data_IF_540296452013
#
_entry.id   IF_540296452013
#
_cell.length_a   1.000
_cell.length_b   1.000
_cell.length_c   1.000
_cell.angle_alpha   90.00
_cell.angle_beta   90.00
_cell.angle_gamma   90.00
#
_symmetry.space_group_name_H-M   'P 1'
#
loop_
_entity.id
_entity.type
_entity.pdbx_description
1 polymer ?
#
# COMPACT_ATOMS: atom_id res chain seq x y z
N UNK A 1 24.89 7.96 -4.71
CA UNK A 1 24.64 6.40 -4.86
C UNK A 1 23.29 6.45 -4.29
N UNK A 2 22.64 5.58 -5.22
CA UNK A 2 20.94 5.58 -4.57
C UNK A 2 20.73 4.43 -3.73
N UNK A 3 20.13 4.10 -2.69
CA UNK A 3 20.09 3.36 -1.88
C UNK A 3 18.98 1.99 -2.55
N UNK A 4 19.50 0.94 -2.15
CA UNK A 4 18.68 0.04 -3.04
C UNK A 4 18.77 -1.40 -1.68
N UNK A 5 17.06 -1.51 -2.10
CA UNK A 5 17.11 -3.15 -0.95
C UNK A 5 17.84 -4.34 -0.75
N UNK A 6 18.07 -4.67 -2.28
CA UNK A 6 19.21 -5.67 -2.77
C UNK A 6 19.13 -4.93 -4.46
N UNK A 7 20.29 -5.93 -4.84
CA UNK A 7 20.77 -5.69 -6.36
C UNK A 7 20.34 -6.63 -7.37
N UNK A 8 19.66 -8.28 -6.43
CA UNK A 8 19.05 -9.10 -6.94
C UNK A 8 17.14 -8.93 -7.13
N UNK A 9 16.36 -8.70 -7.56
CA UNK A 9 14.96 -8.40 -6.86
C UNK A 9 14.51 -9.89 -7.75
N UNK A 10 15.22 -10.67 -7.99
CA UNK A 10 14.04 -11.55 -8.54
C UNK A 10 13.42 -12.69 -7.06
N UNK A 11 12.18 -13.31 -7.32
CA UNK A 11 11.82 -13.84 -6.30
C UNK A 11 12.34 -15.19 -5.63
N UNK A 12 13.14 -15.81 -5.82
CA UNK A 12 13.91 -17.09 -5.83
C UNK A 12 15.35 -16.51 -4.62
N UNK A 13 15.46 -15.64 -5.37
CA UNK A 13 16.80 -14.64 -4.66
C UNK A 13 16.18 -14.07 -3.45
N UNK A 14 15.28 -13.14 -3.24
CA UNK A 14 14.45 -12.28 -2.43
C UNK A 14 13.97 -13.35 -1.57
N UNK A 15 13.84 -14.69 -1.53
CA UNK A 15 13.71 -16.17 -0.74
C UNK A 15 14.97 -16.75 0.10
N UNK A 16 15.73 -16.77 -1.00
CA UNK A 16 17.26 -16.85 -0.21
C UNK A 16 17.88 -15.88 0.51
N UNK A 17 17.36 -14.71 0.54
CA UNK A 17 18.22 -13.33 1.01
C UNK A 17 17.13 -13.35 2.29
N UNK A 18 16.02 -13.45 2.32
CA UNK A 18 14.92 -12.84 3.45
C UNK A 18 14.10 -13.90 3.80
N UNK A 19 14.49 -14.07 5.19
CA UNK A 19 13.18 -14.99 5.67
C UNK A 19 11.99 -14.75 5.73
N UNK A 20 11.71 -13.07 6.06
CA UNK A 20 10.20 -12.87 6.06
C UNK A 20 9.86 -12.72 4.52
N UNK A 21 10.52 -13.00 3.84
CA UNK A 21 9.82 -13.38 2.45
C UNK A 21 9.19 -14.77 2.19
N UNK A 22 10.67 -15.58 2.66
CA UNK A 22 10.37 -16.99 3.12
C UNK A 22 8.61 -17.74 3.29
N UNK A 23 8.38 -16.71 4.57
CA UNK A 23 7.32 -16.64 5.80
C UNK A 23 5.94 -16.74 4.99
N UNK A 24 6.30 -15.77 3.58
CA UNK A 24 5.11 -15.15 3.14
C UNK A 24 4.16 -16.53 2.13
N UNK A 25 5.29 -17.56 2.28
CA UNK A 25 4.59 -19.10 1.47
C UNK A 25 3.96 -18.90 2.11
N UNK A 26 3.70 -19.17 3.81
CA UNK A 26 2.68 -20.48 3.95
C UNK A 26 2.00 -19.37 5.17
N UNK A 27 1.69 -18.26 4.40
CA UNK A 27 0.37 -17.54 4.58
C UNK A 27 -0.73 -17.62 3.67
N UNK A 28 -1.93 -17.98 4.38
CA UNK A 28 -3.02 -18.18 2.98
C UNK A 28 -4.36 -16.66 3.47
N UNK A 29 -4.67 -16.61 2.35
CA UNK A 29 -5.25 -15.34 2.55
C UNK A 29 -6.89 -15.68 2.13
N UNK A 30 -7.94 -15.11 2.92
CA UNK A 30 -9.11 -15.22 2.38
C UNK A 30 -9.94 -15.17 0.56
N UNK A 31 -10.16 -16.75 0.57
CA UNK A 31 -10.08 -16.82 -0.76
C UNK A 31 -10.96 -15.42 -1.81
N UNK A 32 -12.18 -14.65 -1.27
CA UNK A 32 -13.07 -14.32 -2.15
C UNK A 32 -12.66 -13.30 -2.29
N UNK A 33 -11.60 -12.82 -1.72
CA UNK A 33 -10.77 -11.28 -2.26
C UNK A 33 -9.38 -11.64 -2.65
N UNK A 34 -8.70 -12.92 -2.40
CA UNK A 34 -7.32 -13.35 -3.09
C UNK A 34 -7.56 -14.99 -3.15
N UNK A 35 -8.31 -14.90 -4.46
CA UNK A 35 -8.59 -16.28 -5.25
C UNK A 35 -6.61 -17.04 -5.44
N UNK A 36 -5.61 -15.76 -5.60
CA UNK A 36 -4.38 -16.07 -5.58
C UNK A 36 -3.50 -17.29 -4.83
N UNK A 37 -4.10 -17.23 -3.60
CA UNK A 37 -4.06 -18.01 -1.95
C UNK A 37 -3.05 -17.38 -1.18
N UNK A 38 -1.88 -17.38 -1.08
CA UNK A 38 -0.70 -16.98 -0.56
C UNK A 38 -0.38 -15.46 -0.64
N UNK A 39 0.34 -15.22 0.79
CA UNK A 39 1.01 -13.59 0.59
C UNK A 39 2.01 -13.36 -0.29
N UNK A 40 2.63 -14.50 -0.21
CA UNK A 40 3.86 -14.56 -1.69
C UNK A 40 3.53 -14.41 -2.95
N UNK A 41 2.51 -15.24 -3.58
CA UNK A 41 1.89 -15.70 -4.80
C UNK A 41 1.31 -13.72 -4.95
N UNK A 42 0.14 -13.10 -3.84
CA UNK A 42 -0.67 -11.84 -3.90
C UNK A 42 1.05 -11.03 -3.92
N UNK A 43 2.09 -11.05 -3.27
CA UNK A 43 3.10 -9.97 -3.30
C UNK A 43 4.21 -9.85 -4.19
N UNK A 44 4.63 -10.95 -5.30
CA UNK A 44 4.76 -11.03 -6.63
C UNK A 44 4.20 -10.72 -8.14
N UNK A 45 2.68 -10.89 -7.98
CA UNK A 45 1.43 -10.20 -8.28
C UNK A 45 1.29 -8.57 -8.44
N UNK A 46 1.88 -8.36 -7.25
CA UNK A 46 1.72 -6.52 -6.53
C UNK A 46 2.95 -6.02 -7.27
N UNK A 47 4.03 -6.79 -7.30
CA UNK A 47 5.29 -5.84 -7.86
C UNK A 47 5.15 -5.94 -9.28
N UNK A 48 4.41 -7.32 -9.56
CA UNK A 48 4.88 -7.21 -11.30
C UNK A 48 3.73 -5.95 -11.84
N UNK A 49 2.49 -6.12 -11.23
CA UNK A 49 1.41 -5.03 -11.51
C UNK A 49 2.16 -3.76 -11.43
N UNK A 50 3.09 -3.49 -10.31
CA UNK A 50 3.55 -1.87 -9.75
C UNK A 50 4.57 -1.49 -11.00
N UNK A 51 5.32 -2.35 -11.70
CA UNK A 51 6.51 -2.41 -12.43
C UNK A 51 5.56 -2.14 -14.03
N UNK A 52 4.70 -2.65 -14.10
CA UNK A 52 3.83 -2.24 -15.25
C UNK A 52 2.85 -0.43 -15.20
N UNK A 53 2.89 -0.23 -14.81
CA UNK A 53 2.33 1.52 -14.40
C UNK A 53 3.79 2.23 -15.21
N UNK A 54 3.13 2.68 -16.10
CA UNK A 54 3.67 4.11 -16.79
C UNK A 54 3.77 5.24 -15.52
N UNK A 55 3.34 5.41 -14.62
CA UNK A 55 3.80 6.69 -13.68
C UNK A 55 4.65 6.20 -12.46
N UNK A 56 5.04 4.43 -12.45
CA UNK A 56 5.49 3.86 -11.70
C UNK A 56 7.45 4.14 -12.39
N UNK A 57 7.21 3.81 -13.53
CA UNK A 57 8.32 3.91 -14.63
C UNK A 57 9.05 5.21 -14.74
N UNK A 58 8.13 6.33 -14.63
CA UNK A 58 8.60 8.00 -14.61
C UNK A 58 9.26 8.16 -13.65
N UNK A 59 8.99 7.42 -12.39
CA UNK A 59 9.79 8.09 -11.14
C UNK A 59 11.09 8.14 -11.29
N UNK A 60 11.55 9.21 -10.29
CA UNK A 60 13.44 8.93 -9.84
C UNK A 60 13.49 7.94 -9.62
N UNK A 61 14.54 7.16 -9.76
CA UNK A 61 15.26 5.91 -9.49
C UNK A 61 14.92 5.36 -8.20
N UNK A 62 14.89 6.06 -6.79
CA UNK A 62 14.93 6.31 -5.69
C UNK A 62 13.42 6.42 -5.29
N UNK A 63 12.82 6.80 -5.68
CA UNK A 63 11.13 6.61 -5.43
C UNK A 63 11.04 5.51 -6.04
N UNK A 64 11.27 4.98 -7.13
CA UNK A 64 10.93 3.33 -7.67
C UNK A 64 11.36 2.32 -6.86
N UNK A 65 12.96 2.65 -6.37
CA UNK A 65 13.23 1.70 -5.14
C UNK A 65 12.47 1.71 -3.83
N UNK A 66 12.10 3.06 -3.27
CA UNK A 66 11.26 3.25 -2.27
C UNK A 66 9.21 2.63 -2.45
N UNK A 67 8.99 2.94 -3.43
CA UNK A 67 7.52 2.50 -3.85
C UNK A 67 7.99 0.59 -4.33
N UNK A 68 9.35 0.45 -4.42
CA UNK A 68 9.27 -0.98 -4.67
C UNK A 68 8.99 -2.17 -3.57
N UNK A 69 10.44 -1.43 -2.79
CA UNK A 69 10.51 -1.84 -1.35
C UNK A 69 9.40 -2.14 -0.51
N UNK A 70 8.00 -0.90 -0.22
CA UNK A 70 7.37 -0.83 0.16
C UNK A 70 6.53 -1.44 -0.22
N UNK A 71 5.94 -2.17 -1.96
CA UNK A 71 4.68 -2.82 -2.16
C UNK A 71 5.74 -4.69 -1.74
N UNK A 72 7.02 -4.90 -1.65
CA UNK A 72 7.82 -6.17 -1.30
C UNK A 72 7.02 -6.24 0.51
N UNK A 73 7.20 -5.77 1.16
CA UNK A 73 6.86 -5.18 2.31
C UNK A 73 5.08 -4.93 3.04
N UNK A 74 4.44 -4.59 2.04
CA UNK A 74 2.89 -4.30 2.24
C UNK A 74 2.57 -4.84 3.39
N UNK A 75 2.37 -6.62 2.96
CA UNK A 75 1.09 -7.48 3.77
C UNK A 75 2.17 -8.67 4.71
N UNK A 76 3.87 -7.92 4.66
CA UNK A 76 5.01 -8.79 5.58
C UNK A 76 4.17 -9.14 7.00
N UNK A 77 2.90 -8.55 7.59
CA UNK A 77 2.90 -8.95 8.84
C UNK A 77 1.29 -9.93 8.99
N UNK A 78 0.90 -10.24 7.67
CA UNK A 78 -0.16 -10.78 7.38
C UNK A 78 0.13 -12.02 8.40
N UNK A 79 1.21 -12.56 8.28
CA UNK A 79 2.29 -13.59 8.90
C UNK A 79 1.55 -13.73 10.69
N UNK A 80 1.51 -12.75 11.67
CA UNK A 80 1.13 -12.61 12.35
C UNK A 80 -0.40 -12.39 13.14
N UNK A 81 -0.76 -11.74 12.06
CA UNK A 81 -2.22 -11.39 12.65
C UNK A 81 -3.40 -11.85 11.21
N UNK A 82 -2.65 -13.25 11.35
CA UNK A 82 -3.84 -13.50 10.32
C UNK A 82 -4.24 -14.96 10.83
N UNK A 83 -5.71 -14.63 10.99
CA UNK A 83 -6.47 -15.98 11.95
C UNK A 83 -7.69 -16.34 11.08
N UNK A 84 -7.84 -17.91 11.14
CA UNK A 84 -8.65 -18.40 10.64
C UNK A 84 -9.97 -18.49 11.36
N UNK A 85 -11.10 -17.80 10.95
CA UNK A 85 -12.46 -17.33 11.89
C UNK A 85 -13.23 -18.76 11.84
N UNK A 86 -12.46 -19.77 10.99
CA UNK A 86 -13.66 -21.14 10.36
C UNK A 86 -14.30 -20.70 9.11
N UNK A 87 -14.89 -21.52 8.17
CA UNK A 87 -15.75 -21.94 7.27
C UNK A 87 -14.65 -21.16 6.20
N UNK A 88 -13.38 -21.09 5.85
CA UNK A 88 -12.52 -20.27 5.43
C UNK A 88 -12.11 -18.69 4.95
N UNK A 89 -12.83 -18.33 6.12
CA UNK A 89 -13.11 -16.55 6.61
C UNK A 89 -11.46 -16.75 6.80
N UNK A 90 -10.75 -15.91 6.52
CA UNK A 90 -9.17 -15.76 6.95
C UNK A 90 -9.32 -14.01 7.10
N UNK A 91 -9.21 -13.64 8.32
CA UNK A 91 -8.93 -12.21 8.58
C UNK A 91 -7.56 -11.23 8.82
N UNK A 92 -7.39 -10.72 8.21
CA UNK A 92 -5.45 -10.27 9.00
C UNK A 92 -5.86 -8.55 9.58
N UNK A 93 -6.58 -8.23 10.83
CA UNK A 93 -6.72 -7.25 11.63
C UNK A 93 -5.68 -6.59 11.90
N UNK A 94 -5.17 -5.27 11.54
CA UNK A 94 -3.96 -4.83 12.22
C UNK A 94 -2.79 -5.15 11.60
N UNK A 95 -2.55 -6.04 10.42
CA UNK A 95 -1.00 -5.99 9.73
C UNK A 95 -0.40 -4.85 8.79
N UNK A 96 -1.02 -3.83 8.41
CA UNK A 96 -0.92 -3.05 7.93
C UNK A 96 0.31 -2.07 9.05
N UNK A 97 -0.67 -1.88 10.35
CA UNK A 97 0.18 -1.01 11.62
C UNK A 97 1.39 -1.99 12.08
N UNK A 98 1.25 -3.49 12.33
CA UNK A 98 2.59 -4.11 12.89
C UNK A 98 3.32 -3.90 11.70
N UNK A 99 3.13 -4.20 10.11
CA UNK A 99 3.67 -4.04 9.18
C UNK A 99 4.68 -2.62 8.97
N UNK A 100 4.14 -1.59 9.77
CA UNK A 100 4.94 -0.60 9.87
C UNK A 100 6.32 -0.59 10.90
N UNK A 101 5.89 -1.31 12.35
CA UNK A 101 6.73 -1.70 13.37
C UNK A 101 7.63 -2.79 12.57
N UNK A 102 7.39 -3.54 11.73
CA UNK A 102 8.50 -4.83 11.29
C UNK A 102 9.48 -4.35 9.89
N UNK A 103 8.92 -3.17 8.99
CA UNK A 103 9.78 -2.78 7.80
C UNK A 103 10.53 -1.58 8.21
N UNK A 104 10.31 -1.13 9.18
CA UNK A 104 10.97 -0.24 10.50
C UNK A 104 12.11 -1.30 10.99
N UNK A 105 12.18 -1.88 11.35
CA UNK A 105 12.81 -2.81 12.26
C UNK A 105 14.07 -3.42 10.88
N UNK A 106 13.29 -4.08 10.22
CA UNK A 106 13.92 -5.07 9.03
C UNK A 106 15.18 -3.92 8.34
N UNK A 107 14.50 -2.73 7.91
CA UNK A 107 15.21 -1.55 6.97
C UNK A 107 16.17 -0.95 7.83
N UNK A 108 16.12 -0.92 9.34
CA UNK A 108 16.79 -0.33 10.58
C UNK A 108 18.40 -1.78 10.93
N UNK A 109 17.85 -2.56 11.05
CA UNK A 109 18.52 -3.34 11.88
C UNK A 109 19.52 -4.69 10.60
N UNK A 110 18.60 -4.99 9.81
CA UNK A 110 18.73 -6.07 8.64
C UNK A 110 19.60 -5.54 7.18
N UNK A 111 18.86 -4.23 6.95
CA UNK A 111 19.60 -3.68 5.93
C UNK A 111 19.65 -2.16 5.84
N UNK A 112 20.88 -1.77 6.27
CA UNK A 112 21.39 -0.27 6.53
C UNK A 112 20.73 0.40 5.95
N UNK A 113 19.40 1.59 6.24
CA UNK A 113 18.76 2.49 5.34
C UNK A 113 18.86 3.73 6.17
N UNK A 114 19.48 4.37 5.15
CA UNK A 114 18.29 6.14 5.11
C UNK A 114 17.58 6.49 5.53
N UNK A 115 17.39 7.31 7.04
CA UNK A 115 16.36 7.42 7.93
C UNK A 115 14.72 7.85 7.23
N UNK A 116 15.20 8.89 6.23
CA UNK A 116 14.10 9.46 5.44
C UNK A 116 13.67 8.45 4.54
N UNK A 117 14.31 7.72 3.81
CA UNK A 117 13.95 6.25 3.06
C UNK A 117 13.03 5.34 4.07
N UNK A 118 14.07 4.63 5.18
CA UNK A 118 13.66 4.19 6.27
C UNK A 118 11.70 4.50 6.42
N UNK A 119 11.75 5.35 6.74
CA UNK A 119 10.37 6.27 7.28
C UNK A 119 9.12 5.98 5.94
N UNK A 120 9.80 6.56 4.50
CA UNK A 120 8.95 6.57 3.69
C UNK A 120 8.12 5.33 3.40
N UNK A 121 9.31 4.28 3.35
CA UNK A 121 8.77 2.54 3.08
C UNK A 121 8.12 2.23 4.26
N UNK A 122 8.27 2.83 5.82
CA UNK A 122 7.52 2.34 6.78
C UNK A 122 5.86 2.96 6.41
N UNK A 123 5.87 4.18 6.39
CA UNK A 123 4.40 5.03 6.17
C UNK A 123 3.46 4.45 4.70
N UNK A 124 4.40 3.72 4.07
CA UNK A 124 3.76 3.60 2.64
C UNK A 124 3.11 2.42 3.42
N UNK A 125 3.98 1.07 4.18
CA UNK A 125 3.58 0.02 4.67
C UNK A 125 1.81 0.48 5.37
N UNK A 126 2.71 1.23 6.11
CA UNK A 126 1.03 1.82 6.97
C UNK A 126 -0.20 1.61 6.32
N UNK A 127 0.05 2.66 5.25
CA UNK A 127 -1.64 3.51 4.60
C UNK A 127 -1.70 2.30 3.35
N UNK A 128 -1.47 1.68 2.88
CA UNK A 128 -1.06 0.74 1.84
C UNK A 128 -2.64 0.60 1.46
N UNK A 129 -3.16 -0.07 2.55
CA UNK A 129 -4.86 -0.55 2.53
C UNK A 129 -5.87 1.07 2.75
N UNK A 130 -5.32 2.31 2.99
CA UNK A 130 -5.94 3.07 3.34
C UNK A 130 -6.77 3.57 1.86
N UNK A 131 -6.11 3.72 0.50
CA UNK A 131 -6.66 4.01 -0.32
C UNK A 131 -8.30 3.43 -0.43
N UNK A 132 -8.06 2.27 -0.87
CA UNK A 132 -9.04 1.07 -0.70
C UNK A 132 -10.39 1.07 0.52
N UNK A 133 -9.97 1.54 1.76
CA UNK A 133 -11.73 1.73 2.14
C UNK A 133 -11.39 3.15 2.82
N UNK A 134 -10.79 4.34 2.01
CA UNK A 134 -11.17 5.48 2.69
C UNK A 134 -12.69 5.85 2.83
N UNK A 135 -13.35 5.63 1.78
CA UNK A 135 -14.62 6.04 2.04
C UNK A 135 -15.66 5.44 2.77
N UNK A 136 -15.31 4.10 3.31
CA UNK A 136 -15.88 3.45 4.52
C UNK A 136 -15.57 4.02 5.51
N UNK A 137 -14.78 5.07 6.19
CA UNK A 137 -14.18 5.88 7.12
C UNK A 137 -15.50 6.54 7.24
N UNK A 138 -15.13 6.77 8.58
CA UNK A 138 -16.11 8.05 9.35
C UNK A 138 -15.84 9.22 8.94
N UNK A 139 -14.89 9.54 8.96
CA UNK A 139 -14.05 11.02 8.70
C UNK A 139 -13.28 10.70 7.34
N UNK A 140 -13.48 10.82 6.32
CA UNK A 140 -12.66 10.26 4.99
C UNK A 140 -11.17 11.24 5.01
N UNK A 141 -11.85 12.77 4.67
CA UNK A 141 -10.86 13.58 4.44
C UNK A 141 -9.90 13.71 5.62
N UNK A 142 -10.46 14.08 7.21
CA UNK A 142 -9.24 13.66 8.30
C UNK A 142 -8.09 12.49 7.67
N UNK A 143 -8.83 11.31 7.47
CA UNK A 143 -7.69 10.34 7.72
C UNK A 143 -7.05 10.77 6.28
N UNK A 144 -7.33 11.13 5.21
CA UNK A 144 -6.74 11.56 4.08
C UNK A 144 -5.27 12.58 4.42
N UNK A 145 -5.78 13.32 5.19
CA UNK A 145 -5.06 14.34 5.51
C UNK A 145 -4.20 14.05 6.60
N UNK A 146 -4.22 13.38 7.77
CA UNK A 146 -3.62 12.25 8.63
C UNK A 146 -2.50 12.03 7.90
N UNK A 147 -2.97 11.12 6.48
CA UNK A 147 -2.02 10.44 5.75
C UNK A 147 -0.60 11.23 5.37
N UNK A 148 -1.50 12.25 4.69
CA UNK A 148 -0.44 13.23 3.55
C UNK A 148 0.75 14.01 4.90
N UNK A 149 0.45 13.92 6.16
CA UNK A 149 1.66 14.46 6.95
C UNK A 149 2.94 13.33 6.80
N UNK A 150 2.42 12.16 6.38
CA UNK A 150 3.37 11.12 6.94
C UNK A 150 4.24 10.53 5.85
N UNK A 151 3.27 10.42 4.56
CA UNK A 151 3.68 9.52 3.44
C UNK A 151 3.31 10.75 2.24
N UNK A 152 3.86 10.24 1.19
CA UNK A 152 3.34 10.59 -0.24
C UNK A 152 2.21 10.13 -0.71
N UNK A 153 1.35 10.86 -0.98
CA UNK A 153 0.00 10.34 -1.03
C UNK A 153 -0.16 9.68 -2.84
N UNK A 154 0.97 10.59 -4.09
CA UNK A 154 1.15 9.81 -5.10
C UNK A 154 1.51 8.70 -4.67
N UNK A 155 2.82 8.41 -4.46
CA UNK A 155 3.32 6.96 -4.26
C UNK A 155 2.04 5.90 -3.66
N UNK A 156 2.05 6.48 -2.37
CA UNK A 156 0.23 5.62 -1.78
C UNK A 156 -0.48 4.88 -2.88
N UNK A 157 -0.97 6.21 -3.72
CA UNK A 157 -1.84 5.85 -4.57
C UNK A 157 -1.44 4.66 -5.54
N UNK A 158 -0.33 4.81 -5.99
CA UNK A 158 0.07 4.05 -7.07
C UNK A 158 0.36 2.23 -6.44
N UNK A 159 0.81 2.56 -5.22
CA UNK A 159 1.21 0.79 -4.28
C UNK A 159 -0.35 0.51 -3.98
N UNK A 160 -1.54 1.34 -3.60
CA UNK A 160 -2.87 1.16 -3.73
C UNK A 160 -3.21 0.06 -5.08
N UNK A 161 -3.11 0.90 -6.14
CA UNK A 161 -3.44 0.35 -7.70
C UNK A 161 -2.91 -0.88 -7.79
N UNK A 162 -1.44 -1.26 -7.64
CA UNK A 162 -0.64 -2.64 -7.63
C UNK A 162 -1.48 -3.34 -6.80
N UNK A 163 -1.80 -3.36 -5.55
CA UNK A 163 -2.43 -4.25 -5.02
C UNK A 163 -3.34 -4.75 -4.82
N UNK A 164 -4.70 -3.61 -5.79
CA UNK A 164 -5.67 -4.15 -6.45
C UNK A 164 -5.20 -4.70 -7.48
N UNK A 165 -4.26 -4.55 -8.46
CA UNK A 165 -4.55 -5.02 -9.75
C UNK A 165 -3.24 -6.19 -9.22
N UNK A 166 -2.83 -7.01 -8.50
CA UNK A 166 -2.09 -7.66 -8.24
C UNK A 166 -3.29 -9.11 -7.35
N UNK A 167 -4.32 -9.06 -7.44
CA UNK A 167 -5.56 -9.43 -6.73
C UNK A 167 -6.11 -10.45 -8.02
N UNK A 168 -6.45 -11.63 -7.55
CA UNK A 168 -7.42 -12.34 -8.37
C UNK A 168 -8.79 -12.49 -6.92
N UNK A 169 -9.56 -12.02 -8.21
CA UNK A 169 -11.33 -11.72 -7.42
C UNK A 169 -12.29 -11.61 -8.50
N UNK A 170 -13.37 -12.08 -8.29
CA UNK A 170 -14.28 -11.84 -8.98
C UNK A 170 -15.09 -10.80 -9.48
N UNK A 171 -14.81 -10.29 -8.03
CA UNK A 171 -15.39 -8.56 -8.09
C UNK A 171 -14.14 -7.43 -7.48
N UNK A 172 -13.66 -6.77 -8.73
CA UNK A 172 -12.79 -5.72 -8.27
C UNK A 172 -13.63 -4.26 -7.77
N UNK A 173 -14.62 -4.14 -6.84
CA UNK A 173 -15.25 -2.57 -6.91
C UNK A 173 -14.56 -1.82 -6.70
N UNK A 174 -13.32 -1.95 -6.29
CA UNK A 174 -11.96 -0.55 -5.60
C UNK A 174 -11.54 -0.09 -6.82
N UNK A 175 -11.15 -0.93 -7.91
CA UNK A 175 -10.64 -0.58 -9.27
C UNK A 175 -11.76 0.57 -10.08
N UNK A 176 -13.09 0.17 -9.96
CA UNK A 176 -14.01 1.48 -10.62
C UNK A 176 -14.33 2.21 -9.88
N UNK A 177 -13.93 2.46 -8.22
CA UNK A 177 -13.77 3.53 -7.87
C UNK A 177 -12.21 4.81 -7.44
N UNK A 178 -11.14 3.98 -7.75
CA UNK A 178 -10.14 4.93 -7.86
C UNK A 178 -9.81 5.68 -8.72
N UNK A 179 -10.53 5.67 -9.78
CA UNK A 179 -10.30 7.53 -10.86
C UNK A 179 -11.04 8.73 -9.59
N UNK A 180 -11.87 8.06 -8.59
CA UNK A 180 -12.76 9.14 -8.20
C UNK A 180 -11.64 9.35 -7.16
N UNK A 181 -10.58 8.68 -6.63
CA UNK A 181 -9.71 9.11 -5.34
C UNK A 181 -8.74 9.96 -6.16
N UNK A 182 -8.39 9.56 -7.28
CA UNK A 182 -7.36 10.91 -8.09
C UNK A 182 -7.34 12.33 -7.97
N UNK A 183 -8.45 12.54 -7.51
CA UNK A 183 -9.18 14.34 -6.85
C UNK A 183 -8.66 14.23 -5.79
N UNK A 184 -8.85 13.47 -4.84
CA UNK A 184 -8.48 13.40 -3.18
C UNK A 184 -6.82 13.51 -3.40
N UNK A 185 -6.28 12.63 -3.58
CA UNK A 185 -4.92 12.13 -3.80
C UNK A 185 -4.27 13.41 -4.60
N UNK A 186 -4.71 14.37 -5.35
CA UNK A 186 -4.32 15.47 -5.49
C UNK A 186 -3.85 16.51 -4.53
N UNK A 187 -4.32 16.73 -3.32
CA UNK A 187 -3.97 17.18 -1.79
C UNK A 187 -2.61 17.32 -1.67
N UNK A 188 -1.57 16.52 -2.21
CA UNK A 188 -0.19 16.82 -2.29
C UNK A 188 0.20 18.12 -2.92
N UNK A 189 -0.59 18.44 -4.22
CA UNK A 189 0.19 19.77 -4.98
C UNK A 189 -0.30 20.98 -3.66
N UNK A 190 -0.63 21.17 -2.78
CA UNK A 190 -1.87 21.88 -2.05
C UNK A 190 -0.74 21.98 -0.95
N UNK A 191 0.25 20.98 -0.72
CA UNK A 191 0.97 21.42 1.01
C UNK A 191 1.71 22.73 0.95
N UNK A 192 2.01 23.30 0.01
CA UNK A 192 2.12 25.07 -0.36
C UNK A 192 1.38 25.86 -0.11
N UNK A 193 0.18 25.25 -0.15
CA UNK A 193 -0.85 26.16 0.27
C UNK A 193 -2.02 25.97 1.29
N UNK A 194 -1.96 25.72 2.36
CA UNK A 194 -2.12 25.02 3.55
C UNK A 194 -4.10 25.38 3.64
N UNK A 195 -4.94 26.09 3.40
CA UNK A 195 -5.61 26.26 3.87
C UNK A 195 -6.79 26.22 2.81
N UNK A 196 -6.31 27.12 1.63
CA UNK A 196 -7.66 27.28 0.57
C UNK A 196 -7.95 25.96 -0.27
N UNK A 197 -7.03 24.98 -0.53
CA UNK A 197 -7.29 24.00 -0.84
C UNK A 197 -7.89 22.80 -0.21
N UNK A 198 -8.34 22.87 1.49
CA UNK A 198 -9.56 22.15 1.90
C UNK A 198 -10.91 22.80 2.04
N UNK A 199 -10.64 23.98 1.49
CA UNK A 199 -12.50 24.28 1.06
C UNK A 199 -12.72 24.49 0.07
N UNK A 200 -11.46 24.00 -1.01
CA UNK A 200 -11.58 23.71 -2.43
C UNK A 200 -11.81 22.00 -2.59
N UNK A 201 -11.24 21.28 -2.21
CA UNK A 201 -12.03 19.83 -2.16
C UNK A 201 -13.01 19.18 -0.92
N UNK A 202 -13.97 20.54 -0.13
CA UNK A 202 -14.96 20.01 0.82
C UNK A 202 -16.42 20.11 0.03
N UNK A 203 -16.37 20.79 -1.30
CA UNK A 203 -17.79 20.79 -1.63
C UNK A 203 -17.64 19.48 -2.89
N UNK A 204 -16.75 19.35 -3.12
CA UNK A 204 -17.01 18.07 -4.26
C UNK A 204 -16.92 16.42 -3.15
N UNK A 205 -16.68 16.69 -2.03
CA UNK A 205 -16.74 15.46 -1.25
C UNK A 205 -18.06 15.22 -0.95
N UNK A 206 -18.95 16.37 -0.84
CA UNK A 206 -20.47 16.63 -0.39
C UNK A 206 -21.20 16.53 -1.44
N UNK A 207 -20.99 16.74 -2.60
CA UNK A 207 -21.28 16.60 -3.52
C UNK A 207 -21.49 14.95 -4.44
N UNK A 208 -20.78 14.44 -4.00
CA UNK A 208 -20.09 12.97 -4.15
C UNK A 208 -20.72 12.24 -3.57
N UNK A 209 -21.35 12.27 -1.79
CA UNK A 209 -21.82 11.50 -0.98
C UNK A 209 -23.39 11.58 -1.72
N UNK A 210 -23.78 13.05 -1.85
CA UNK A 210 -24.96 13.32 -2.53
C UNK A 210 -25.22 12.49 -3.57
N UNK A 211 -24.61 11.98 -4.30
CA UNK A 211 -24.50 11.21 -5.76
C UNK A 211 -24.83 9.70 -5.22
N UNK A 212 -23.96 9.19 -4.27
CA UNK A 212 -23.78 7.81 -3.85
C UNK A 212 -24.75 7.48 -2.44
N UNK A 213 -25.84 8.23 -2.27
CA UNK A 213 -26.79 8.17 -1.50
C UNK A 213 -26.19 7.59 -0.42
N UNK A 214 -24.83 8.49 0.35
CA UNK A 214 -24.55 7.93 1.59
C UNK A 214 -24.77 8.98 2.43
#
# INVERSE_FOLDING_TARGET
MNWKLTDNKNWDSLEQQFRWVQDMNFVMQHHLHHEEGSVAVHTRMVLEALQQQPEYRALPAQEQEILWTAALLHDVEKRSTSVDEGNGIITSKGHARRGEYTARTILYRDIPTPFHIRENIAALVRYHGLPVWIMERENPVKKLCEASLRVDTRLLKMLAVADIQGRICKDKPALRKLPSYSRCFAVNRIAGERHEALQRVMPAFSTFKRRMGI
#
